data_IF_609077927622
#
_entry.id   IF_609077927622
#
_cell.length_a   1.000
_cell.length_b   1.000
_cell.length_c   1.000
_cell.angle_alpha   90.00
_cell.angle_beta   90.00
_cell.angle_gamma   90.00
#
_symmetry.space_group_name_H-M   'P 1'
#
loop_
_entity.id
_entity.type
_entity.pdbx_description
1 polymer ?
#
# COMPACT_ATOMS: atom_id res chain seq x y z
N UNK A 1 0.61 19.75 3.18
CA UNK A 1 -0.20 20.17 4.25
C UNK A 1 -0.24 18.54 5.01
N UNK A 2 -0.47 18.83 6.32
CA UNK A 2 -0.45 17.84 7.46
C UNK A 2 -1.62 17.54 7.93
N UNK A 3 -2.69 16.86 6.71
CA UNK A 3 -4.15 16.71 7.24
C UNK A 3 -4.34 15.93 8.61
N UNK A 4 -5.46 16.67 9.54
CA UNK A 4 -5.52 16.15 10.68
C UNK A 4 -6.42 14.73 10.88
N UNK A 5 -6.38 13.60 11.95
CA UNK A 5 -7.41 12.39 11.36
C UNK A 5 -8.66 13.26 12.20
N UNK A 6 -9.88 13.03 10.84
CA UNK A 6 -11.31 13.58 11.07
C UNK A 6 -12.06 12.59 11.75
N UNK A 7 -12.03 11.29 11.40
CA UNK A 7 -12.38 9.72 11.66
C UNK A 7 -11.48 8.74 11.80
N UNK A 8 -12.43 7.74 12.31
CA UNK A 8 -11.88 6.73 12.58
C UNK A 8 -13.37 5.78 11.43
N UNK A 9 -12.39 4.51 10.57
CA UNK A 9 -13.46 4.04 9.86
C UNK A 9 -13.05 2.44 9.98
N UNK A 10 -13.90 1.75 9.71
CA UNK A 10 -13.20 -0.02 9.76
C UNK A 10 -12.49 0.00 8.35
N UNK A 11 -11.67 -1.06 8.37
CA UNK A 11 -10.74 -0.98 7.10
C UNK A 11 -11.51 -1.55 5.96
N UNK A 12 -12.16 -2.28 6.05
CA UNK A 12 -13.21 -3.33 5.04
C UNK A 12 -14.68 -2.33 4.58
N UNK A 13 -14.99 -1.40 5.48
CA UNK A 13 -15.61 -0.34 4.90
C UNK A 13 -14.96 0.49 3.95
N UNK A 14 -13.79 1.19 4.39
CA UNK A 14 -13.04 2.15 3.49
C UNK A 14 -12.70 1.08 2.12
N UNK A 15 -12.61 -0.02 1.83
CA UNK A 15 -12.06 -0.86 1.03
C UNK A 15 -13.38 -1.18 0.00
N UNK A 16 -14.69 -1.32 0.64
CA UNK A 16 -15.50 -1.55 -0.48
C UNK A 16 -16.38 0.06 -0.57
N UNK A 17 -16.00 1.08 -0.56
CA UNK A 17 -16.06 1.66 -0.87
C UNK A 17 -15.29 2.06 -1.46
N UNK A 18 -13.70 1.54 -1.77
CA UNK A 18 -12.42 1.85 -3.10
C UNK A 18 -13.76 0.79 -4.18
N UNK A 19 -13.57 -0.54 -3.94
CA UNK A 19 -14.47 -1.58 -5.11
C UNK A 19 -15.82 -0.76 -5.33
N UNK A 20 -16.71 -0.42 -4.81
CA UNK A 20 -17.98 0.12 -5.24
C UNK A 20 -17.94 1.27 -5.55
N UNK A 21 -16.92 2.26 -5.32
CA UNK A 21 -16.76 3.19 -6.75
C UNK A 21 -17.40 5.12 -5.85
N UNK A 22 -17.74 4.66 -4.41
CA UNK A 22 -17.45 6.18 -3.72
C UNK A 22 -16.96 7.07 -4.40
N UNK A 23 -15.48 7.09 -4.40
CA UNK A 23 -15.12 8.12 -4.87
C UNK A 23 -14.53 7.95 -6.68
N UNK A 24 -15.19 6.96 -7.54
CA UNK A 24 -14.93 6.85 -8.51
C UNK A 24 -14.69 8.09 -9.45
N UNK A 25 -15.91 9.07 -9.48
CA UNK A 25 -15.97 10.25 -10.06
C UNK A 25 -14.70 10.94 -9.76
N UNK A 26 -14.13 11.68 -8.61
CA UNK A 26 -13.28 12.28 -8.34
C UNK A 26 -11.88 11.51 -8.73
N UNK A 27 -11.41 10.03 -8.87
CA UNK A 27 -10.57 9.47 -9.08
C UNK A 27 -10.31 9.11 -10.37
N UNK A 28 -11.73 9.02 -11.49
CA UNK A 28 -11.48 9.21 -12.75
C UNK A 28 -11.03 10.56 -13.53
N UNK A 29 -11.82 11.74 -12.50
CA UNK A 29 -10.68 12.96 -12.79
C UNK A 29 -9.49 12.74 -12.78
N UNK A 30 -8.69 12.85 -11.86
CA UNK A 30 -7.58 12.61 -11.75
C UNK A 30 -6.62 11.96 -12.34
N UNK A 31 -6.98 10.70 -12.98
CA UNK A 31 -6.68 9.53 -13.81
C UNK A 31 -6.51 10.30 -15.34
N UNK A 32 -7.37 11.32 -15.61
CA UNK A 32 -7.56 11.60 -17.20
C UNK A 32 -6.32 13.14 -17.21
N UNK A 33 -5.87 13.74 -16.03
CA UNK A 33 -5.08 14.39 -16.30
C UNK A 33 -3.50 13.70 -16.44
N UNK A 34 -2.85 14.54 -17.10
CA UNK A 34 -1.20 14.47 -17.10
C UNK A 34 -0.26 14.21 -16.01
N UNK A 35 0.00 13.01 -15.34
CA UNK A 35 0.59 12.81 -14.40
C UNK A 35 1.82 13.85 -14.42
N UNK A 36 2.34 14.51 -15.17
CA UNK A 36 3.05 15.57 -15.02
C UNK A 36 2.52 17.06 -14.86
N UNK A 37 1.25 17.48 -14.83
CA UNK A 37 0.78 18.07 -14.57
C UNK A 37 0.76 18.66 -13.29
N UNK A 38 0.55 20.34 -12.88
CA UNK A 38 -0.03 20.65 -11.76
C UNK A 38 -1.62 20.12 -11.66
N UNK A 39 -2.10 20.42 -12.93
CA UNK A 39 -4.04 20.16 -12.56
C UNK A 39 -3.57 18.75 -11.70
N UNK A 40 -2.97 17.91 -12.24
CA UNK A 40 -3.00 16.29 -11.64
C UNK A 40 -2.65 16.62 -10.21
N UNK A 41 -1.36 17.30 -9.88
CA UNK A 41 -0.80 17.22 -8.43
C UNK A 41 -2.15 17.62 -7.53
N UNK A 42 -2.94 19.05 -8.26
CA UNK A 42 -4.07 19.67 -7.03
C UNK A 42 -4.89 18.84 -6.99
N UNK A 43 -5.75 17.74 -8.15
CA UNK A 43 -6.89 17.16 -7.74
C UNK A 43 -6.33 16.05 -7.12
N UNK A 44 -5.07 15.44 -7.13
CA UNK A 44 -4.93 14.22 -6.80
C UNK A 44 -4.71 14.10 -5.21
N UNK A 45 -4.28 15.65 -4.62
CA UNK A 45 -4.72 16.34 -2.96
C UNK A 45 -5.84 16.53 -2.52
N UNK A 46 -6.33 16.88 -3.38
CA UNK A 46 -7.77 16.77 -2.90
C UNK A 46 -8.89 15.55 -2.77
N UNK A 47 -7.98 14.38 -2.67
CA UNK A 47 -8.60 13.32 -2.37
C UNK A 47 -8.56 13.04 -1.00
N UNK A 48 -9.74 12.09 -0.67
CA UNK A 48 -9.81 11.99 0.72
C UNK A 48 -8.53 11.17 1.35
N UNK A 49 -7.69 10.92 2.07
CA UNK A 49 -6.73 9.80 2.54
C UNK A 49 -7.10 9.38 3.79
N UNK A 50 -6.13 8.15 4.07
CA UNK A 50 -6.48 7.24 5.17
C UNK A 50 -5.27 6.84 5.63
N UNK A 51 -4.67 6.48 6.98
CA UNK A 51 -3.55 5.81 7.57
C UNK A 51 -3.89 4.21 7.60
N UNK A 52 -3.52 2.98 6.78
CA UNK A 52 -3.99 1.95 7.16
C UNK A 52 -3.23 1.37 8.61
N UNK A 53 -2.09 2.22 8.73
CA UNK A 53 -1.51 1.29 9.49
C UNK A 53 -1.73 1.50 11.15
N UNK A 54 -3.47 2.28 11.69
CA UNK A 54 -3.94 2.52 12.76
C UNK A 54 -4.40 3.68 12.91
N UNK A 55 -5.35 4.08 13.70
CA UNK A 55 -6.13 5.45 14.15
C UNK A 55 -4.51 6.13 15.24
N UNK A 56 -4.68 7.62 14.92
CA UNK A 56 -4.01 8.58 15.40
C UNK A 56 -4.42 10.01 16.09
N UNK A 57 -4.19 10.24 16.96
CA UNK A 57 -5.28 11.54 17.71
C UNK A 57 -4.10 12.56 17.16
N UNK A 58 -2.86 12.82 16.39
CA UNK A 58 -2.19 13.34 15.66
C UNK A 58 -1.19 12.27 14.69
N UNK A 59 -1.55 13.19 13.16
CA UNK A 59 -0.72 12.03 12.28
C UNK A 59 0.45 12.60 11.94
N UNK A 60 1.08 11.72 13.30
CA UNK A 60 2.84 11.65 13.70
C UNK A 60 2.89 10.20 13.98
N UNK A 61 3.95 9.63 13.89
CA UNK A 61 4.27 8.23 14.42
C UNK A 61 3.94 8.42 16.35
N UNK A 62 4.53 9.27 17.19
CA UNK A 62 3.84 9.87 18.34
C UNK A 62 2.61 9.91 18.56
N UNK A 63 1.77 10.15 17.65
CA UNK A 63 0.24 10.05 17.72
C UNK A 63 -0.31 8.88 17.48
N UNK A 64 0.27 7.67 17.42
CA UNK A 64 -0.34 6.54 16.82
C UNK A 64 -1.29 6.00 18.14
N UNK A 65 -2.50 6.22 18.22
CA UNK A 65 -3.63 5.32 19.61
C UNK A 65 -3.41 4.11 19.52
N UNK A 66 -3.70 3.30 18.12
CA UNK A 66 -3.41 1.97 17.74
C UNK A 66 -3.10 1.40 16.58
N UNK A 67 -2.76 0.57 16.51
CA UNK A 67 -1.87 0.18 15.38
C UNK A 67 -2.79 -0.81 14.63
N UNK A 68 -3.28 -1.02 13.42
CA UNK A 68 -4.22 -1.97 12.87
C UNK A 68 -3.50 -3.20 12.95
N UNK A 69 -2.12 -3.65 12.59
CA UNK A 69 -1.80 -4.96 11.98
C UNK A 69 -1.67 -4.85 10.89
N UNK A 70 -1.92 -3.74 10.28
CA UNK A 70 -1.62 -3.26 8.74
C UNK A 70 -0.38 -2.91 8.39
N UNK A 71 0.29 -2.62 7.24
CA UNK A 71 1.22 -2.07 6.58
C UNK A 71 1.11 -1.80 5.15
N UNK A 72 0.74 -0.36 5.02
CA UNK A 72 0.24 -0.20 3.32
C UNK A 72 1.67 0.46 2.13
N UNK A 73 1.74 -0.97 0.81
CA UNK A 73 2.80 -0.41 0.33
C UNK A 73 2.56 -0.09 -0.89
N UNK A 74 3.43 0.95 -1.77
CA UNK A 74 3.23 1.45 -2.77
C UNK A 74 4.10 0.92 -3.65
N UNK A 75 3.39 0.08 -4.78
CA UNK A 75 4.29 -0.09 -6.05
C UNK A 75 3.62 0.80 -7.11
N UNK A 76 4.99 1.84 -7.53
CA UNK A 76 4.80 2.15 -8.70
C UNK A 76 5.24 2.28 -9.37
N UNK A 77 4.96 2.41 -11.17
CA UNK A 77 5.11 1.91 -12.40
C UNK A 77 6.96 2.59 -12.82
N UNK A 78 6.72 3.69 -12.20
CA UNK A 78 8.15 4.48 -12.66
C UNK A 78 8.89 3.74 -12.28
N UNK A 79 9.14 2.95 -10.89
CA UNK A 79 10.39 2.26 -10.14
C UNK A 79 10.32 0.60 -10.55
N UNK A 80 9.20 0.12 -11.17
CA UNK A 80 9.18 -1.36 -12.00
C UNK A 80 8.68 -0.83 -13.40
N UNK A 81 9.71 -0.22 -14.08
CA UNK A 81 9.66 -0.34 -15.52
C UNK A 81 9.53 -1.51 -16.35
N UNK A 82 8.71 -1.64 -17.33
CA UNK A 82 8.12 -2.72 -17.45
C UNK A 82 7.63 -3.67 -16.96
N UNK A 83 7.41 -3.77 -15.62
CA UNK A 83 6.75 -4.44 -15.07
C UNK A 83 4.96 -4.25 -15.49
N UNK A 84 4.32 -5.58 -15.58
CA UNK A 84 2.45 -5.39 -15.78
C UNK A 84 2.19 -5.55 -14.66
N UNK A 85 1.65 -4.67 -14.23
CA UNK A 85 1.17 -4.46 -12.84
C UNK A 85 0.23 -5.04 -12.38
N UNK A 86 -1.48 -5.98 -13.61
CA UNK A 86 -1.97 -6.65 -13.56
C UNK A 86 -1.81 -7.86 -13.53
N UNK A 87 -0.43 -8.30 -13.74
CA UNK A 87 0.32 -9.79 -13.37
C UNK A 87 0.55 -9.42 -11.97
N UNK A 88 1.14 -8.76 -11.55
CA UNK A 88 1.73 -8.56 -9.90
C UNK A 88 0.55 -8.43 -9.48
N UNK A 89 -0.87 -7.43 -9.26
CA UNK A 89 -1.93 -7.60 -8.62
C UNK A 89 -2.33 -9.12 -8.15
N UNK A 90 -2.41 -9.94 -9.21
CA UNK A 90 -2.98 -11.35 -9.28
C UNK A 90 -1.72 -12.69 -8.43
N UNK A 91 -0.40 -11.90 -8.53
CA UNK A 91 0.48 -12.78 -7.79
C UNK A 91 0.49 -12.14 -6.37
N UNK A 92 0.32 -11.14 -6.02
CA UNK A 92 0.18 -10.20 -4.61
C UNK A 92 -1.65 -11.30 -4.12
N UNK A 93 -2.10 -11.03 -4.70
CA UNK A 93 -3.39 -11.80 -4.37
C UNK A 93 -3.48 -13.25 -3.78
N UNK A 94 -2.50 -13.83 -4.47
CA UNK A 94 -1.85 -15.11 -4.39
C UNK A 94 -1.27 -15.08 -3.31
N UNK A 95 -0.29 -14.29 -2.37
CA UNK A 95 0.20 -14.12 -1.27
C UNK A 95 -0.70 -14.44 -0.12
N UNK A 96 -0.18 -15.13 0.67
CA UNK A 96 -1.42 -15.91 2.40
C UNK A 96 -1.23 -14.18 2.99
N UNK A 97 -0.47 -13.50 2.85
CA UNK A 97 -0.38 -12.42 3.59
C UNK A 97 -0.86 -10.80 3.64
N UNK A 98 -1.29 -11.07 1.99
CA UNK A 98 -2.00 -10.02 1.15
C UNK A 98 -3.67 -9.13 1.94
N UNK A 99 -3.88 -8.94 2.96
CA UNK A 99 -4.94 -8.18 2.88
C UNK A 99 -5.79 -7.79 2.24
N UNK A 100 -5.08 -7.20 1.27
CA UNK A 100 -6.07 -6.18 0.15
C UNK A 100 -4.99 -5.93 -1.12
N UNK A 101 -5.70 -5.49 -1.93
CA UNK A 101 -4.80 -5.56 -3.39
C UNK A 101 -5.28 -4.49 -4.16
N UNK A 102 -5.06 -3.17 -4.68
CA UNK A 102 -5.94 -2.34 -5.37
C UNK A 102 -5.02 -1.37 -6.06
N UNK A 103 -5.30 -0.79 -7.67
CA UNK A 103 -4.84 0.06 -8.07
C UNK A 103 -5.03 1.43 -7.40
N UNK A 104 -3.57 2.17 -7.57
CA UNK A 104 -3.06 3.50 -7.11
C UNK A 104 -4.27 4.55 -7.35
N UNK A 105 -4.16 5.59 -6.44
CA UNK A 105 -5.18 6.74 -7.30
C UNK A 105 -5.20 7.35 -8.54
N UNK A 106 -3.65 7.70 -9.26
CA UNK A 106 -3.30 7.59 -9.88
C UNK A 106 -3.16 6.99 -11.23
N UNK A 107 -3.43 5.58 -10.99
CA UNK A 107 -3.92 4.23 -11.61
C UNK A 107 -2.81 3.71 -12.43
N UNK A 108 -1.45 3.91 -11.88
CA UNK A 108 -0.37 3.67 -12.62
C UNK A 108 0.70 3.21 -11.74
N UNK A 109 0.10 2.44 -10.41
CA UNK A 109 0.55 1.86 -9.22
C UNK A 109 -0.31 0.86 -8.70
N UNK A 110 0.23 -0.02 -7.71
CA UNK A 110 -1.18 -0.57 -6.88
C UNK A 110 -0.75 -0.09 -5.58
N UNK A 111 -1.57 -0.04 -4.70
CA UNK A 111 -1.48 -0.30 -3.17
C UNK A 111 -1.73 -1.66 -2.59
N UNK A 112 -0.72 -2.36 -1.94
CA UNK A 112 -0.76 -3.38 -1.28
C UNK A 112 -1.07 -3.53 0.06
N UNK A 113 -1.94 -3.74 0.82
CA UNK A 113 -2.23 -4.01 2.30
C UNK A 113 -1.76 -5.09 3.07
N UNK A 114 -0.66 -5.55 3.62
CA UNK A 114 -0.65 -6.62 4.01
C UNK A 114 -0.26 -6.58 5.80
N UNK A 115 -0.70 -7.88 5.78
CA UNK A 115 -1.20 -8.41 8.07
C UNK A 115 0.63 -8.14 8.10
N UNK A 116 0.74 -7.73 9.54
CA UNK A 116 1.80 -7.74 10.07
C UNK A 116 1.59 -7.44 11.42
N UNK A 117 2.58 -8.15 12.56
CA UNK A 117 2.59 -8.11 13.87
C UNK A 117 2.54 -6.45 13.88
N UNK A 118 1.57 -6.02 14.70
CA UNK A 118 1.52 -4.72 15.41
C UNK A 118 2.35 -3.84 16.30
N UNK A 119 3.53 -4.27 16.54
CA UNK A 119 4.40 -4.09 17.69
C UNK A 119 5.84 -3.69 16.95
N UNK A 120 5.70 -4.18 15.42
CA UNK A 120 6.68 -4.45 14.72
C UNK A 120 7.01 -3.63 13.63
N UNK A 121 5.75 -2.64 13.33
CA UNK A 121 6.05 -2.18 12.08
C UNK A 121 6.85 -1.48 11.22
N UNK A 122 7.93 -0.84 11.76
CA UNK A 122 9.46 -0.16 11.01
C UNK A 122 10.04 -2.13 10.27
N UNK A 123 10.03 -2.82 10.93
CA UNK A 123 10.89 -4.00 10.72
C UNK A 123 10.13 -4.94 9.92
N UNK A 124 8.42 -5.47 9.75
CA UNK A 124 8.09 -5.58 9.00
C UNK A 124 8.20 -5.13 7.59
N UNK A 125 8.20 -3.82 7.49
CA UNK A 125 8.29 -3.06 6.44
C UNK A 125 9.30 -3.35 5.75
N UNK A 126 10.76 -3.28 5.92
CA UNK A 126 12.10 -3.81 5.85
C UNK A 126 11.60 -5.06 5.12
N UNK A 127 11.20 -5.75 6.02
CA UNK A 127 11.29 -7.12 5.65
C UNK A 127 10.32 -7.71 4.46
N UNK A 128 9.17 -6.93 4.50
CA UNK A 128 8.45 -7.38 3.06
C UNK A 128 9.04 -6.56 2.14
N UNK A 129 9.62 -5.41 1.78
CA UNK A 129 10.66 -4.40 1.28
C UNK A 129 11.48 -5.90 0.75
N UNK A 130 12.47 -6.41 1.52
CA UNK A 130 13.29 -7.33 1.11
C UNK A 130 12.60 -8.55 0.46
N UNK A 131 11.81 -8.99 0.58
CA UNK A 131 10.52 -10.26 0.35
C UNK A 131 10.01 -9.95 -1.30
N UNK A 132 9.59 -9.26 -1.47
CA UNK A 132 8.99 -8.49 -2.30
C UNK A 132 10.08 -8.02 -3.74
N UNK A 133 11.49 -8.11 -3.24
CA UNK A 133 12.09 -7.52 -3.85
C UNK A 133 12.56 -9.08 -4.59
N UNK A 134 12.93 -9.99 -3.40
CA UNK A 134 13.29 -11.66 -3.58
C UNK A 134 12.53 -12.23 -4.42
N UNK A 135 11.05 -12.58 -3.92
CA UNK A 135 10.50 -13.22 -4.71
C UNK A 135 9.37 -12.66 -5.72
N UNK A 136 9.60 -11.36 -6.14
CA UNK A 136 8.61 -10.82 -7.18
C UNK A 136 9.40 -9.93 -8.06
N UNK A 137 11.20 -9.37 -7.90
CA UNK A 137 11.79 -8.96 -8.41
C UNK A 137 10.81 -7.42 -8.52
N UNK A 138 10.10 -6.83 -7.45
CA UNK A 138 9.20 -5.76 -7.61
C UNK A 138 10.77 -4.69 -6.55
N UNK A 139 9.79 -3.64 -6.93
CA UNK A 139 10.55 -2.10 -6.46
C UNK A 139 9.80 -1.39 -4.76
N UNK A 140 9.55 -2.09 -3.87
CA UNK A 140 8.79 -1.26 -2.90
C UNK A 140 9.34 0.70 -2.83
N UNK A 141 8.23 1.61 -2.72
CA UNK A 141 9.23 2.75 -2.01
C UNK A 141 9.23 2.83 -0.35
N UNK A 142 9.87 3.66 -0.50
CA UNK A 142 10.84 3.33 0.81
C UNK A 142 10.23 4.06 1.83
N UNK A 143 9.18 4.80 1.90
CA UNK A 143 8.16 5.48 2.81
C UNK A 143 7.62 4.21 4.16
N UNK A 144 8.51 3.86 5.39
CA UNK A 144 8.40 3.23 6.49
C UNK A 144 7.25 3.81 7.10
N UNK A 145 7.19 5.08 7.14
CA UNK A 145 6.41 5.93 8.73
C UNK A 145 4.82 5.08 9.09
N UNK A 146 4.50 4.77 9.82
CA UNK A 146 3.23 4.03 10.19
C UNK A 146 1.85 5.19 10.15
N UNK A 147 2.61 6.76 10.09
CA UNK A 147 1.26 7.60 10.16
C UNK A 147 1.11 8.17 8.24
N UNK A 148 2.19 7.13 7.58
CA UNK A 148 1.51 6.96 6.04
C UNK A 148 0.57 7.44 5.52
N UNK A 149 0.10 8.08 4.93
CA UNK A 149 -1.35 8.25 3.99
C UNK A 149 -1.27 7.85 2.68
N UNK A 150 -2.38 7.03 2.29
CA UNK A 150 -2.47 6.47 1.13
C UNK A 150 -4.10 7.35 0.74
N UNK A 151 -3.99 7.92 -0.15
CA UNK A 151 -5.09 8.37 -1.03
C UNK A 151 -6.41 7.16 -1.38
N UNK A 152 -7.39 7.72 -1.23
CA UNK A 152 -8.81 6.69 -1.43
C UNK A 152 -8.39 6.37 -3.12
N UNK A 153 -9.21 5.37 -3.66
CA UNK A 153 -8.89 5.00 -5.13
C UNK A 153 -10.03 4.71 -5.14
N UNK A 154 -10.14 3.80 -6.61
CA UNK A 154 -11.54 3.10 -7.48
C UNK A 154 -10.91 2.04 -8.06
N UNK A 155 -11.46 1.06 -7.70
CA UNK A 155 -10.72 -0.23 -8.38
C UNK A 155 -12.18 -1.67 -8.13
N UNK A 156 -12.55 -1.49 -9.08
CA UNK A 156 -13.90 -2.71 -8.93
C UNK A 156 -13.31 -4.05 -9.12
N UNK A 157 -12.32 -4.08 -9.71
CA UNK A 157 -11.17 -5.17 -9.35
C UNK A 157 -10.21 -5.38 -7.75
N UNK A 158 -10.67 -4.27 -6.75
CA UNK A 158 -9.91 -5.01 -5.82
C UNK A 158 -9.89 -5.85 -5.51
N UNK A 159 -8.85 -6.51 -5.12
CA UNK A 159 -8.55 -8.12 -3.78
C UNK A 159 -8.85 -7.81 -3.03
N UNK A 160 -9.91 -8.37 -1.86
CA UNK A 160 -9.90 -8.41 -0.35
C UNK A 160 -9.68 -9.65 0.55
N UNK A 161 -9.11 -10.24 1.33
CA UNK A 161 -8.50 -11.53 2.01
C UNK A 161 -8.71 -10.58 3.92
N UNK A 162 -10.21 -10.54 4.40
CA UNK A 162 -10.13 -10.87 5.84
C UNK A 162 -9.39 -11.59 6.31
N UNK A 163 -9.37 -13.23 6.01
CA UNK A 163 -8.68 -14.13 7.05
C UNK A 163 -6.79 -14.11 6.25
N UNK A 164 -6.49 -12.93 5.96
CA UNK A 164 -4.81 -12.86 5.56
C UNK A 164 -3.92 -13.61 6.51
N UNK A 165 -2.94 -14.04 6.24
CA UNK A 165 -2.17 -14.17 7.54
C UNK A 165 -1.04 -13.25 7.89
N UNK A 166 -0.29 -13.25 9.18
CA UNK A 166 0.37 -12.15 9.66
C UNK A 166 1.63 -12.72 8.69
N UNK A 167 2.06 -11.78 8.31
CA UNK A 167 3.70 -12.03 7.37
C UNK A 167 4.45 -12.52 8.84
N UNK A 168 4.72 -14.02 8.40
CA UNK A 168 5.95 -14.52 8.68
C UNK A 168 7.77 -14.00 8.05
N UNK A 169 8.61 -13.34 8.66
CA UNK A 169 9.56 -12.89 8.01
C UNK A 169 10.15 -14.38 7.78
N UNK A 170 10.64 -14.65 6.66
CA UNK A 170 11.52 -15.88 6.46
C UNK A 170 12.52 -15.24 6.68
N UNK A 171 13.57 -15.42 7.43
CA UNK A 171 15.06 -14.98 7.74
C UNK A 171 15.58 -15.30 6.35
N UNK A 172 16.30 -14.45 5.25
CA UNK A 172 16.56 -14.68 4.09
C UNK A 172 18.00 -15.55 4.72
N UNK A 173 17.83 -16.64 4.30
CA UNK A 173 19.29 -17.49 4.13
C UNK A 173 20.31 -16.89 3.04
N UNK A 174 21.53 -16.32 3.98
CA UNK A 174 22.45 -15.62 2.79
C UNK A 174 22.95 -16.65 2.11
N UNK A 175 22.44 -16.94 0.55
CA UNK A 175 23.30 -17.18 -0.14
C UNK A 175 24.44 -17.34 -0.12
N UNK A 176 25.47 -18.05 0.51
CA UNK A 176 26.75 -17.80 0.06
C UNK A 176 27.12 -18.16 -1.16
N UNK A 177 27.53 -17.80 -2.21
CA UNK A 177 28.28 -17.77 -3.13
C UNK A 177 29.69 -18.78 -2.67
N UNK A 178 29.70 -20.25 -2.84
CA UNK A 178 30.97 -20.47 -2.44
C UNK A 178 32.12 -20.50 -4.22
N UNK A 179 32.94 -19.24 -3.93
CA UNK A 179 33.63 -19.13 -5.27
C UNK A 179 34.53 -20.57 -5.12
N UNK A 180 34.33 -21.02 -5.51
CA UNK A 180 35.50 -22.39 -5.81
C UNK A 180 36.81 -21.96 -6.69
N UNK A 181 38.22 -21.62 -6.09
CA UNK A 181 39.06 -21.96 -6.75
C UNK A 181 39.49 -23.04 -7.23
#
# INVERSE_FOLDING_TARGET
MNPEPTAALHLAELLAGIRDGRWAEQVLAVRALSASSTAYSEAKRSLPCFTPSGTFERRTPAGLLQHSGIVGLDLDARQNPGVDLSAVKVLLAADPSTYACFASAGGEGLCALVRIPADNHASSFRSLKAYYHQAYGLVVDDLNDVSRLRFVSYDPALYLNEEAELLTPTPVQATTLSTSN
#
